data_IF_932956784919
#
_entry.id   IF_932956784919
#
_cell.length_a   1.000
_cell.length_b   1.000
_cell.length_c   1.000
_cell.angle_alpha   90.00
_cell.angle_beta   90.00
_cell.angle_gamma   90.00
#
_symmetry.space_group_name_H-M   'P 1'
#
loop_
_entity.id
_entity.type
_entity.pdbx_description
1 polymer ?
#
# COMPACT_ATOMS: atom_id res chain seq x y z
N UNK A 1 5.06 44.24 37.59
CA UNK A 1 3.69 43.42 37.85
C UNK A 1 3.32 42.90 36.64
N UNK A 2 2.71 43.82 35.66
CA UNK A 2 1.54 43.66 34.17
C UNK A 2 2.22 43.06 32.96
N UNK A 3 3.49 42.79 32.39
CA UNK A 3 4.62 42.70 31.96
C UNK A 3 4.70 40.66 31.78
N UNK A 4 4.76 40.51 33.19
CA UNK A 4 4.31 39.18 32.98
C UNK A 4 3.36 38.14 32.82
N UNK A 5 1.85 38.93 33.21
CA UNK A 5 0.52 38.39 33.11
C UNK A 5 0.22 38.18 31.74
N UNK A 6 0.70 39.31 30.85
CA UNK A 6 0.38 39.52 29.64
C UNK A 6 1.53 38.34 28.77
N UNK A 7 2.77 38.30 28.86
CA UNK A 7 3.20 36.61 28.37
C UNK A 7 2.51 35.74 28.25
N UNK A 8 2.28 35.34 29.61
CA UNK A 8 1.94 34.40 30.36
C UNK A 8 0.18 33.63 29.53
N UNK A 9 -0.44 34.80 29.30
CA UNK A 9 -2.30 34.40 28.31
C UNK A 9 -1.64 34.44 27.00
N UNK A 10 -0.59 34.90 26.59
CA UNK A 10 -0.33 35.14 25.06
C UNK A 10 0.52 33.67 24.73
N UNK A 11 1.05 33.08 25.83
CA UNK A 11 1.79 31.78 25.51
C UNK A 11 0.40 30.67 26.01
N UNK A 12 -0.87 30.85 26.86
CA UNK A 12 -1.45 29.89 26.72
C UNK A 12 -2.52 30.01 26.16
N UNK A 13 -2.82 30.87 25.26
CA UNK A 13 -3.84 31.05 23.83
C UNK A 13 -3.01 30.47 22.69
N UNK A 14 -2.09 30.38 22.82
CA UNK A 14 -0.83 29.87 21.18
C UNK A 14 -0.86 28.59 21.77
N UNK A 15 -0.72 27.80 23.13
CA UNK A 15 -0.95 26.74 23.61
C UNK A 15 -2.53 26.19 23.30
N UNK A 16 -3.34 26.86 23.54
CA UNK A 16 -4.80 26.62 23.34
C UNK A 16 -5.24 26.71 22.22
N UNK A 17 -4.88 27.17 21.36
CA UNK A 17 -4.85 27.40 19.69
C UNK A 17 -4.51 26.07 19.25
N UNK A 18 -2.59 25.81 19.62
CA UNK A 18 -2.39 24.83 19.19
C UNK A 18 -2.22 23.39 19.39
N UNK A 19 -3.70 23.09 20.73
CA UNK A 19 -4.26 21.94 21.13
C UNK A 19 -5.90 21.36 20.30
N UNK A 20 -6.20 22.67 19.23
CA UNK A 20 -7.35 22.00 18.78
C UNK A 20 -7.35 22.07 17.41
N UNK A 21 -5.81 21.70 16.91
CA UNK A 21 -5.75 20.82 15.67
C UNK A 21 -5.39 19.48 16.22
N UNK A 22 -6.05 19.02 16.29
CA UNK A 22 -6.30 16.98 16.56
C UNK A 22 -6.70 16.88 15.10
N UNK A 23 -6.14 16.69 14.36
CA UNK A 23 -6.66 16.15 12.68
C UNK A 23 -6.75 14.37 13.62
N UNK A 24 -8.34 14.31 13.14
CA UNK A 24 -8.68 13.18 13.63
C UNK A 24 -8.85 12.63 11.69
N UNK A 25 -7.57 11.77 11.48
CA UNK A 25 -7.02 10.90 10.76
C UNK A 25 -8.57 10.09 10.07
N UNK A 26 -9.18 10.05 9.44
CA UNK A 26 -10.01 9.02 8.55
C UNK A 26 -9.74 7.68 9.09
N UNK A 27 -10.43 7.24 9.59
CA UNK A 27 -10.23 5.74 9.65
C UNK A 27 -11.04 4.91 8.31
N UNK A 28 -9.89 4.24 7.37
CA UNK A 28 -10.86 3.61 6.54
C UNK A 28 -10.57 1.95 7.01
N UNK A 29 -12.07 1.51 6.71
CA UNK A 29 -12.21 0.15 7.43
C UNK A 29 -12.96 -0.37 5.99
N UNK A 30 -12.49 -1.53 5.72
CA UNK A 30 -13.01 -2.11 4.47
C UNK A 30 -13.06 -4.01 5.27
N UNK A 31 -14.46 -4.40 5.12
CA UNK A 31 -14.59 -5.71 5.34
C UNK A 31 -15.29 -6.34 3.99
N UNK A 32 -15.06 -6.95 3.63
CA UNK A 32 -15.76 -7.60 2.27
C UNK A 32 -16.26 -8.83 2.91
N UNK A 33 -17.75 -8.99 3.11
CA UNK A 33 -18.92 -9.73 3.48
C UNK A 33 -19.52 -10.65 2.14
N UNK A 34 -19.60 -12.13 2.08
CA UNK A 34 -20.50 -12.44 0.99
C UNK A 34 -21.96 -12.63 1.08
N UNK A 35 -22.18 -11.94 1.69
CA UNK A 35 -24.10 -12.61 2.66
C UNK A 35 -25.27 -12.02 1.69
N UNK A 36 -24.58 -10.90 0.87
CA UNK A 36 -25.62 -10.56 -0.03
C UNK A 36 -25.17 -11.08 -1.21
N UNK A 37 -24.58 -11.97 -1.58
CA UNK A 37 -23.82 -12.62 -2.72
C UNK A 37 -24.80 -13.94 -3.37
N UNK A 38 -25.16 -13.96 -4.56
CA UNK A 38 -26.01 -16.05 -5.08
C UNK A 38 -24.39 -16.79 -5.00
N UNK A 39 -24.89 -18.13 -4.63
CA UNK A 39 -24.04 -19.29 -4.68
C UNK A 39 -23.81 -19.47 -5.83
N UNK A 40 -22.63 -19.81 -5.86
CA UNK A 40 -22.59 -19.58 -7.88
C UNK A 40 -21.87 -17.60 -8.58
N UNK A 41 -22.35 -17.34 -7.80
CA UNK A 41 -21.71 -15.80 -8.54
C UNK A 41 -20.08 -15.53 -9.01
N UNK A 42 -19.60 -15.17 -10.24
CA UNK A 42 -18.67 -14.83 -10.28
C UNK A 42 -17.81 -13.73 -9.34
N UNK A 43 -16.36 -14.34 -8.75
CA UNK A 43 -15.55 -12.85 -8.31
C UNK A 43 -15.76 -11.71 -8.77
N UNK A 44 -16.10 -11.38 -10.17
CA UNK A 44 -16.14 -10.38 -11.38
C UNK A 44 -17.55 -9.81 -10.70
N UNK A 45 -18.28 -9.88 -10.43
CA UNK A 45 -19.80 -9.45 -10.02
C UNK A 45 -19.73 -9.27 -8.38
N UNK A 46 -18.67 -9.23 -7.69
CA UNK A 46 -18.73 -9.20 -6.41
C UNK A 46 -18.03 -7.73 -6.27
N UNK A 47 -19.07 -6.30 -6.21
CA UNK A 47 -18.77 -5.20 -6.07
C UNK A 47 -17.77 -4.63 -5.61
N UNK A 48 -18.24 -4.95 -3.92
CA UNK A 48 -17.53 -4.34 -2.79
C UNK A 48 -15.87 -4.99 -2.75
N UNK A 49 -15.49 -5.84 -3.63
CA UNK A 49 -14.77 -6.13 -3.47
C UNK A 49 -13.64 -5.61 -4.55
N UNK A 50 -14.54 -5.72 -5.43
CA UNK A 50 -13.60 -5.13 -6.87
C UNK A 50 -13.74 -3.21 -6.73
N UNK A 51 -14.24 -3.07 -6.09
CA UNK A 51 -13.85 -1.36 -5.43
C UNK A 51 -12.46 -1.00 -4.81
N UNK A 52 -11.73 -2.18 -4.26
CA UNK A 52 -10.89 -2.12 -3.87
C UNK A 52 -9.53 -2.77 -4.11
N UNK A 53 -10.06 -4.58 -4.77
CA UNK A 53 -8.90 -5.56 -5.15
C UNK A 53 -9.29 -5.62 -6.60
N UNK A 54 -8.48 -5.83 -7.27
CA UNK A 54 -8.18 -6.56 -8.60
C UNK A 54 -8.49 -7.69 -8.70
N UNK A 55 -9.00 -8.13 -9.73
CA UNK A 55 -9.45 -9.85 -9.84
C UNK A 55 -8.60 -10.04 -10.92
N UNK A 56 -7.75 -10.73 -10.88
CA UNK A 56 -6.32 -11.01 -11.98
C UNK A 56 -6.54 -12.72 -12.43
N UNK A 57 -7.83 -13.27 -13.17
CA UNK A 57 -7.73 -14.47 -13.72
C UNK A 57 -6.86 -14.75 -14.89
N UNK A 58 -5.82 -15.41 -14.95
CA UNK A 58 -4.92 -16.02 -15.82
C UNK A 58 -5.53 -16.78 -17.31
N UNK A 59 -6.15 -17.73 -16.89
CA UNK A 59 -6.28 -18.65 -18.10
C UNK A 59 -7.85 -18.64 -18.09
N UNK A 60 -8.70 -18.41 -19.67
CA UNK A 60 -9.88 -19.51 -19.46
C UNK A 60 -10.64 -19.84 -18.77
N UNK A 61 -9.46 -20.86 -17.82
CA UNK A 61 -10.45 -21.64 -16.34
C UNK A 61 -10.17 -21.28 -15.20
N UNK A 62 -9.29 -20.11 -15.25
CA UNK A 62 -8.70 -19.41 -14.22
C UNK A 62 -10.09 -18.54 -13.61
N UNK A 63 -10.71 -18.93 -11.91
CA UNK A 63 -11.82 -18.44 -11.77
C UNK A 63 -12.33 -18.42 -10.13
N UNK A 64 -12.66 -17.32 -9.97
CA UNK A 64 -13.50 -17.61 -8.53
C UNK A 64 -14.81 -17.51 -8.48
N UNK A 65 -15.56 -18.26 -7.14
CA UNK A 65 -16.92 -18.24 -7.33
C UNK A 65 -17.41 -18.34 -5.76
N UNK A 66 -18.52 -17.40 -5.55
CA UNK A 66 -19.11 -17.77 -4.05
C UNK A 66 -19.94 -18.75 -4.21
N UNK A 67 -19.69 -19.52 -2.42
CA UNK A 67 -20.00 -20.96 -2.59
C UNK A 67 -20.32 -21.34 -1.01
N UNK A 68 -21.24 -21.51 -1.03
CA UNK A 68 -22.21 -21.70 0.23
C UNK A 68 -21.80 -22.89 1.37
N UNK A 69 -21.44 -23.43 2.30
CA UNK A 69 -21.59 -24.13 3.64
C UNK A 69 -22.44 -23.92 4.63
N UNK A 70 -23.18 -24.35 4.68
CA UNK A 70 -23.89 -24.67 5.74
C UNK A 70 -25.12 -22.53 5.84
N UNK A 71 -24.17 -21.75 6.92
CA UNK A 71 -24.53 -20.49 6.71
C UNK A 71 -23.31 -19.53 6.30
N UNK A 72 -22.43 -20.06 6.20
CA UNK A 72 -21.13 -19.50 5.79
C UNK A 72 -21.09 -19.42 4.25
N UNK A 73 -20.65 -18.10 3.54
CA UNK A 73 -20.19 -18.26 2.13
C UNK A 73 -18.69 -17.58 1.90
N UNK A 74 -18.43 -18.11 1.17
CA UNK A 74 -16.60 -18.08 0.83
C UNK A 74 -16.42 -18.04 -0.40
N UNK A 75 -15.54 -17.56 -0.92
CA UNK A 75 -14.92 -18.05 -2.68
C UNK A 75 -14.34 -18.82 -2.65
N UNK A 76 -14.19 -19.56 -3.37
CA UNK A 76 -13.82 -20.64 -3.91
C UNK A 76 -12.77 -20.32 -5.30
N UNK A 77 -11.71 -20.60 -5.26
CA UNK A 77 -11.06 -20.53 -6.18
C UNK A 77 -10.44 -21.43 -7.38
N UNK A 78 -10.10 -21.51 -8.42
CA UNK A 78 -9.51 -22.80 -9.39
C UNK A 78 -8.61 -22.12 -10.19
N UNK A 79 -7.72 -22.85 -10.86
CA UNK A 79 -6.68 -22.36 -12.02
C UNK A 79 -5.67 -21.18 -11.60
N UNK A 80 -5.28 -20.18 -12.43
CA UNK A 80 -3.87 -19.22 -12.03
C UNK A 80 -4.50 -18.38 -11.98
N UNK A 81 -4.53 -17.23 -10.80
CA UNK A 81 -5.18 -16.05 -10.78
C UNK A 81 -4.68 -15.45 -9.34
N UNK A 82 -4.16 -14.36 -9.43
CA UNK A 82 -4.35 -13.07 -8.02
C UNK A 82 -5.29 -12.39 -7.84
N UNK A 83 -5.50 -11.76 -6.78
CA UNK A 83 -6.45 -10.80 -6.39
C UNK A 83 -4.80 -9.84 -5.59
N UNK A 84 -5.55 -8.51 -6.05
CA UNK A 84 -4.49 -7.52 -5.83
C UNK A 84 -4.94 -6.30 -5.20
N UNK A 85 -4.68 -5.54 -4.26
CA UNK A 85 -4.93 -4.11 -3.84
C UNK A 85 -4.93 -3.59 -5.17
N UNK A 86 -5.99 -2.70 -5.62
CA UNK A 86 -5.52 -1.58 -6.63
C UNK A 86 -4.37 -0.71 -6.26
N UNK A 87 -4.01 -0.37 -4.99
CA UNK A 87 -3.40 1.18 -4.47
C UNK A 87 -2.26 0.26 -3.85
N UNK A 88 -0.90 0.97 -3.81
CA UNK A 88 -0.43 0.58 -2.80
C UNK A 88 -0.89 1.31 -1.37
N UNK A 89 -0.34 0.37 -0.48
CA UNK A 89 -0.54 1.39 1.19
C UNK A 89 0.35 1.46 1.54
N UNK A 90 0.87 2.91 1.73
CA UNK A 90 2.31 3.42 2.46
C UNK A 90 2.16 3.64 3.91
N UNK A 91 1.00 3.60 4.52
CA UNK A 91 0.63 3.90 5.56
C UNK A 91 0.69 2.81 7.02
N UNK A 92 0.59 2.75 7.93
CA UNK A 92 0.24 1.82 8.87
C UNK A 92 -0.89 1.00 8.59
N UNK A 93 -1.15 -0.18 8.41
CA UNK A 93 -2.45 -0.75 8.24
C UNK A 93 -2.41 -2.64 8.95
N UNK A 94 -3.84 -3.05 8.84
CA UNK A 94 -4.08 -4.30 8.98
C UNK A 94 -4.75 -4.80 7.68
N UNK A 95 -4.26 -5.87 7.47
CA UNK A 95 -4.81 -6.97 6.14
C UNK A 95 -5.22 -7.99 7.02
N UNK A 96 -6.11 -9.07 6.70
CA UNK A 96 -6.56 -10.36 7.32
C UNK A 96 -7.56 -11.01 6.14
N UNK A 97 -7.78 -12.38 6.50
CA UNK A 97 -8.27 -13.10 5.35
C UNK A 97 -8.62 -14.23 6.07
N UNK A 98 -10.03 -14.63 6.29
CA UNK A 98 -10.57 -16.29 6.83
C UNK A 98 -9.96 -17.17 5.62
N UNK A 99 -9.60 -18.14 5.81
CA UNK A 99 -9.50 -19.24 5.21
C UNK A 99 -9.21 -20.63 5.53
N UNK A 100 -10.02 -21.50 4.43
CA UNK A 100 -9.68 -22.97 4.80
C UNK A 100 -8.57 -23.68 3.44
N UNK A 101 -7.86 -24.70 4.34
CA UNK A 101 -7.00 -25.77 3.37
C UNK A 101 -7.87 -26.97 2.67
N UNK A 102 -7.86 -26.89 1.52
CA UNK A 102 -8.93 -27.69 1.19
C UNK A 102 -7.67 -29.00 0.14
N UNK A 103 -6.56 -28.47 -0.21
CA UNK A 103 -5.16 -28.98 -0.97
C UNK A 103 -4.18 -28.64 0.22
N UNK A 104 -3.17 -29.57 0.33
CA UNK A 104 -1.83 -28.86 1.44
C UNK A 104 -1.01 -29.01 -0.14
N UNK A 105 -0.24 -28.00 -0.48
CA UNK A 105 0.87 -27.55 -1.19
C UNK A 105 1.33 -25.84 -1.11
N UNK A 106 2.63 -25.41 -1.94
CA UNK A 106 2.58 -24.42 -1.53
C UNK A 106 2.40 -23.33 -2.88
N UNK A 107 1.44 -23.68 -3.52
CA UNK A 107 0.73 -22.84 -4.81
C UNK A 107 -0.33 -22.11 -4.14
N UNK A 108 -0.41 -21.41 -3.11
CA UNK A 108 -1.05 -19.99 -2.57
C UNK A 108 -0.34 -19.60 -1.32
N UNK A 109 -0.55 -18.09 -1.70
CA UNK A 109 0.35 -17.04 -0.79
C UNK A 109 -0.89 -16.13 -0.37
N UNK A 110 -0.63 -15.38 0.99
CA UNK A 110 -0.83 -14.32 0.89
C UNK A 110 0.48 -13.32 1.04
N UNK A 111 0.19 -12.00 0.40
CA UNK A 111 1.38 -11.27 0.07
C UNK A 111 0.94 -10.11 0.88
N UNK A 112 2.04 -9.40 1.62
CA UNK A 112 2.28 -7.68 1.76
C UNK A 112 3.74 -7.62 1.41
N UNK A 113 3.67 -6.43 1.65
CA UNK A 113 4.65 -5.37 1.19
C UNK A 113 5.50 -6.46 -0.55
N UNK A 114 4.18 -6.45 -1.48
CA UNK A 114 4.43 -6.65 -2.94
C UNK A 114 4.79 -5.56 -3.57
N UNK A 115 5.27 -5.99 -5.28
CA UNK A 115 5.18 -5.00 -6.03
C UNK A 115 4.17 -5.86 -7.15
N UNK A 116 3.06 -5.65 -7.90
CA UNK A 116 2.75 -6.12 -9.30
C UNK A 116 4.28 -5.54 -9.93
N UNK A 117 4.58 -6.88 -11.39
CA UNK A 117 5.53 -6.41 -11.93
C UNK A 117 5.13 -6.10 -13.46
N UNK A 118 4.88 -4.71 -13.21
CA UNK A 118 4.04 -4.32 -14.12
C UNK A 118 4.77 -3.53 -15.83
N UNK A 119 6.89 -3.39 -14.69
CA UNK A 119 7.20 -3.30 -16.33
C UNK A 119 8.86 -4.82 -16.09
N UNK A 120 8.69 -5.65 -15.15
CA UNK A 120 9.97 -6.30 -15.07
C UNK A 120 9.23 -7.86 -15.38
N UNK A 121 9.69 -8.41 -16.51
CA UNK A 121 10.14 -10.06 -17.17
C UNK A 121 11.27 -9.94 -17.46
N UNK A 122 11.27 -11.79 -17.44
CA UNK A 122 12.43 -12.33 -17.53
C UNK A 122 12.02 -13.40 -18.76
N UNK A 123 13.07 -13.51 -19.64
CA UNK A 123 12.88 -14.46 -20.86
C UNK A 123 13.24 -16.03 -19.76
N UNK A 124 12.02 -16.95 -19.79
CA UNK A 124 12.26 -18.05 -18.89
C UNK A 124 12.68 -18.84 -19.95
N UNK A 125 13.37 -20.08 -19.92
CA UNK A 125 14.00 -20.98 -20.48
C UNK A 125 13.04 -22.56 -19.93
N UNK A 126 13.18 -22.28 -19.20
CA UNK A 126 12.46 -23.61 -18.39
C UNK A 126 10.78 -23.36 -18.17
N UNK A 127 10.00 -22.28 -18.53
CA UNK A 127 9.01 -22.36 -19.18
C UNK A 127 8.67 -22.10 -21.35
N UNK A 128 9.27 -22.46 -21.69
CA UNK A 128 9.36 -22.43 -23.00
C UNK A 128 9.69 -21.43 -23.26
N UNK A 129 10.74 -20.69 -23.21
CA UNK A 129 11.33 -19.51 -23.66
C UNK A 129 9.97 -18.36 -23.36
N UNK A 130 8.91 -18.49 -22.75
CA UNK A 130 8.25 -16.93 -22.62
C UNK A 130 8.93 -15.72 -21.77
N UNK A 131 8.23 -14.99 -22.20
CA UNK A 131 8.74 -13.63 -21.33
C UNK A 131 7.85 -13.56 -20.43
N UNK A 132 8.33 -13.70 -19.13
CA UNK A 132 7.57 -14.05 -18.01
C UNK A 132 7.18 -12.79 -16.82
N UNK A 133 6.43 -12.30 -16.86
CA UNK A 133 5.84 -11.22 -15.22
C UNK A 133 5.94 -12.05 -14.50
N UNK A 134 6.58 -12.13 -13.55
CA UNK A 134 6.10 -12.58 -11.56
C UNK A 134 5.22 -12.19 -10.72
N UNK A 135 3.74 -12.05 -11.29
CA UNK A 135 2.44 -12.04 -10.70
C UNK A 135 2.52 -12.78 -9.36
N UNK A 136 1.78 -12.80 -8.57
CA UNK A 136 1.88 -13.55 -7.08
C UNK A 136 1.42 -14.74 -7.12
N UNK A 137 0.94 -15.49 -8.59
CA UNK A 137 0.35 -16.24 -8.89
C UNK A 137 1.52 -17.40 -9.27
N UNK A 138 2.51 -16.79 -9.78
CA UNK A 138 3.39 -16.89 -10.96
C UNK A 138 4.91 -18.21 -9.62
N UNK A 139 5.10 -18.55 -10.72
CA UNK A 139 6.14 -19.67 -10.17
C UNK A 139 7.38 -19.16 -10.68
N UNK A 140 8.67 -18.32 -9.81
CA UNK A 140 9.67 -18.12 -9.95
C UNK A 140 10.76 -19.00 -10.78
N UNK A 141 10.59 -20.19 -10.78
CA UNK A 141 11.29 -21.19 -11.26
C UNK A 141 13.15 -20.97 -11.17
N UNK A 142 13.27 -20.53 -10.07
CA UNK A 142 14.63 -20.12 -9.39
C UNK A 142 15.83 -21.87 -9.68
N UNK A 143 14.88 -22.50 -8.94
CA UNK A 143 15.47 -23.69 -9.12
C UNK A 143 15.70 -24.77 -10.41
N UNK A 144 14.77 -24.33 -11.24
CA UNK A 144 14.19 -25.18 -12.56
C UNK A 144 15.33 -24.42 -13.37
N UNK A 145 15.85 -22.92 -13.10
CA UNK A 145 16.78 -22.27 -13.76
C UNK A 145 18.68 -22.25 -12.88
N UNK A 146 18.40 -23.67 -12.64
CA UNK A 146 19.94 -23.57 -12.14
C UNK A 146 19.93 -22.65 -11.08
N UNK A 147 19.32 -22.13 -10.59
CA UNK A 147 19.51 -21.86 -8.86
C UNK A 147 20.04 -22.35 -8.03
N UNK A 148 21.06 -22.15 -6.74
CA UNK A 148 21.70 -23.12 -6.35
C UNK A 148 21.40 -22.36 -4.58
N UNK A 149 20.87 -21.10 -4.27
CA UNK A 149 21.47 -20.82 -3.20
C UNK A 149 20.17 -20.15 -2.76
N UNK A 150 19.01 -20.97 -2.49
CA UNK A 150 17.31 -20.14 -2.36
C UNK A 150 16.65 -21.52 -2.62
N UNK A 151 15.46 -21.56 -2.67
CA UNK A 151 14.09 -22.27 -3.54
C UNK A 151 13.41 -21.45 -4.07
N UNK A 152 12.68 -22.45 -4.94
CA UNK A 152 11.57 -22.03 -5.75
C UNK A 152 10.09 -21.64 -5.13
N UNK A 153 9.19 -20.62 -5.56
CA UNK A 153 8.48 -20.08 -4.77
C UNK A 153 7.07 -19.49 -5.82
N UNK A 154 6.03 -19.43 -5.30
CA UNK A 154 5.34 -18.02 -6.23
C UNK A 154 5.70 -16.50 -5.91
N UNK A 155 5.28 -15.70 -6.60
CA UNK A 155 5.92 -14.08 -6.56
C UNK A 155 7.01 -14.19 -7.26
N UNK A 156 6.84 -12.54 -7.27
CA UNK A 156 8.13 -11.83 -8.09
C UNK A 156 8.94 -11.24 -6.23
N UNK A 157 8.09 -10.68 -5.69
CA UNK A 157 8.35 -9.63 -4.60
C UNK A 157 7.48 -10.27 -3.59
N UNK A 158 8.15 -9.20 -2.18
CA UNK A 158 7.62 -9.25 -0.65
C UNK A 158 7.46 -10.18 0.07
N UNK A 159 6.91 -10.09 1.16
CA UNK A 159 6.73 -11.37 2.24
C UNK A 159 5.23 -11.95 1.82
N UNK A 160 5.57 -13.56 1.86
CA UNK A 160 4.33 -14.34 1.54
C UNK A 160 4.53 -15.30 2.44
N UNK A 161 3.03 -15.18 3.13
CA UNK A 161 3.15 -16.34 3.80
C UNK A 161 1.78 -17.43 3.68
N UNK A 162 2.36 -18.77 3.09
CA UNK A 162 1.83 -19.77 2.54
C UNK A 162 1.27 -20.72 4.00
N UNK A 163 -0.39 -20.81 3.86
CA UNK A 163 -0.49 -21.57 4.70
C UNK A 163 -0.27 -23.33 4.64
N UNK A 164 -0.25 -23.80 5.62
CA UNK A 164 -0.48 -25.62 5.68
C UNK A 164 -0.89 -26.02 7.09
N UNK A 165 -1.26 -27.58 7.03
CA UNK A 165 -2.13 -27.66 7.81
C UNK A 165 -1.66 -27.76 9.13
N UNK A 166 0.24 -27.68 9.72
CA UNK A 166 0.60 -27.99 10.68
C UNK A 166 1.74 -26.82 11.16
N UNK A 167 1.73 -26.20 10.05
CA UNK A 167 2.70 -24.96 10.10
C UNK A 167 2.14 -23.57 9.14
N UNK A 168 2.60 -22.35 9.58
CA UNK A 168 2.89 -21.43 8.88
C UNK A 168 4.03 -21.05 7.72
N UNK A 169 4.45 -21.38 6.29
CA UNK A 169 5.63 -20.89 5.57
C UNK A 169 5.59 -19.73 5.61
N UNK A 170 6.34 -18.83 6.31
CA UNK A 170 7.02 -17.66 5.79
C UNK A 170 8.28 -17.76 4.82
N UNK A 171 7.87 -16.98 3.58
CA UNK A 171 8.80 -16.70 2.94
C UNK A 171 8.75 -15.41 2.29
N UNK A 172 10.34 -15.13 1.91
CA UNK A 172 10.46 -13.59 1.42
C UNK A 172 11.14 -13.98 0.34
N UNK A 173 11.08 -12.86 -0.37
CA UNK A 173 11.34 -13.04 -2.17
C UNK A 173 12.64 -12.29 -1.88
N UNK A 174 13.40 -13.01 -2.72
CA UNK A 174 15.11 -12.28 -2.07
C UNK A 174 15.72 -12.48 -3.89
N UNK A 175 16.63 -11.31 -4.23
CA UNK A 175 17.90 -11.22 -5.22
C UNK A 175 18.77 -12.02 -4.83
N UNK A 176 18.77 -13.03 -6.05
CA UNK A 176 19.94 -13.72 -6.31
C UNK A 176 20.46 -13.83 -7.84
N UNK A 177 21.90 -13.31 -8.21
CA UNK A 177 22.52 -12.94 -9.63
C UNK A 177 22.12 -14.42 -10.31
N UNK A 178 22.19 -15.52 -9.81
CA UNK A 178 21.86 -16.93 -10.80
C UNK A 178 20.06 -17.23 -11.30
N UNK A 179 19.78 -18.31 -11.50
CA UNK A 179 18.39 -18.34 -11.88
C UNK A 179 18.13 -17.14 -13.21
N UNK A 180 16.69 -16.81 -12.64
CA UNK A 180 16.20 -15.49 -13.14
C UNK A 180 16.14 -14.20 -12.43
N UNK A 181 16.98 -14.03 -11.52
CA UNK A 181 17.06 -12.93 -10.72
C UNK A 181 16.19 -12.48 -9.54
N UNK A 182 15.53 -14.09 -9.26
CA UNK A 182 13.79 -13.92 -8.35
C UNK A 182 14.54 -15.31 -7.96
N UNK A 183 14.81 -15.60 -6.52
CA UNK A 183 14.93 -16.73 -5.28
C UNK A 183 13.71 -16.03 -4.03
N UNK A 184 14.17 -17.51 -3.19
CA UNK A 184 13.09 -17.12 -1.64
C UNK A 184 13.83 -17.72 -1.00
N UNK A 185 13.94 -17.45 0.33
CA UNK A 185 14.17 -17.97 1.57
C UNK A 185 13.44 -18.00 2.57
N UNK A 186 12.91 -19.08 3.11
CA UNK A 186 11.72 -19.57 3.50
C UNK A 186 11.96 -20.16 5.46
N UNK A 187 11.13 -19.64 6.10
CA UNK A 187 10.92 -20.55 7.62
C UNK A 187 9.45 -21.77 7.56
N UNK A 188 9.71 -22.36 8.34
CA UNK A 188 8.19 -22.94 8.50
C UNK A 188 8.48 -22.52 10.43
N UNK A 189 7.01 -22.23 10.73
CA UNK A 189 6.35 -22.03 12.00
C UNK A 189 5.37 -22.56 12.35
N UNK A 190 5.61 -23.73 13.66
CA UNK A 190 4.69 -24.40 13.60
C UNK A 190 3.05 -24.00 14.35
N UNK A 191 2.38 -24.55 13.93
CA UNK A 191 0.57 -24.18 14.30
C UNK A 191 0.23 -24.60 15.68
N UNK A 192 -0.25 -23.53 16.29
CA UNK A 192 -1.14 -23.94 17.74
C UNK A 192 -1.84 -25.63 17.53
N UNK A 193 -1.25 -26.25 18.75
CA UNK A 193 -1.83 -27.51 19.46
C UNK A 193 -3.22 -27.83 18.68
N UNK A 194 -4.33 -26.90 18.86
CA UNK A 194 -5.26 -27.20 18.95
C UNK A 194 -6.04 -26.49 17.07
N UNK A 195 -6.08 -26.30 16.36
CA UNK A 195 -6.13 -25.70 15.47
C UNK A 195 -6.91 -26.66 14.91
N UNK A 196 -7.78 -26.40 14.05
CA UNK A 196 -9.15 -26.85 13.41
C UNK A 196 -8.82 -26.56 11.88
N UNK A 197 -7.98 -27.27 11.08
CA UNK A 197 -7.79 -27.40 9.82
C UNK A 197 -8.94 -27.72 9.10
N UNK A 198 -10.02 -28.30 9.25
CA UNK A 198 -11.25 -28.36 8.62
C UNK A 198 -12.34 -26.74 8.57
N UNK A 199 -11.88 -26.13 9.68
CA UNK A 199 -12.79 -24.66 9.91
C UNK A 199 -11.91 -23.45 9.35
N UNK A 200 -13.06 -22.70 8.86
CA UNK A 200 -12.20 -21.09 8.18
C UNK A 200 -11.12 -20.47 9.56
N UNK A 201 -9.85 -20.24 9.22
CA UNK A 201 -8.62 -19.82 10.34
C UNK A 201 -8.47 -18.39 9.74
N UNK A 202 -8.03 -17.30 10.57
CA UNK A 202 -7.47 -16.05 10.43
C UNK A 202 -6.05 -16.26 10.34
N UNK A 203 -5.49 -15.55 8.87
CA UNK A 203 -4.28 -15.03 9.10
C UNK A 203 -4.57 -13.31 8.83
N UNK A 204 -3.40 -12.39 9.80
CA UNK A 204 -3.88 -11.28 9.63
C UNK A 204 -2.03 -10.76 9.91
N UNK A 205 -2.15 -9.32 9.09
CA UNK A 205 -1.03 -9.03 8.76
C UNK A 205 -0.95 -8.00 9.70
N UNK A 206 -0.41 -6.83 10.41
CA UNK A 206 0.06 -5.35 10.57
C UNK A 206 1.22 -4.70 10.00
N UNK A 207 1.49 -4.16 9.65
CA UNK A 207 2.20 -3.20 8.73
C UNK A 207 2.54 -1.81 9.63
N UNK A 208 3.68 -1.51 9.63
CA UNK A 208 3.75 -0.37 10.76
C UNK A 208 3.99 0.70 9.58
N UNK A 209 4.11 0.82 8.27
CA UNK A 209 4.11 1.17 6.81
C UNK A 209 5.33 1.44 6.54
N UNK A 210 6.32 1.60 7.68
CA UNK A 210 8.04 1.36 7.56
C UNK A 210 8.98 0.58 7.11
N UNK A 211 9.17 -0.16 8.42
CA UNK A 211 9.96 -1.16 8.45
C UNK A 211 9.73 -2.50 9.33
N UNK A 212 8.04 -2.84 9.80
CA UNK A 212 8.19 -3.91 10.22
C UNK A 212 6.57 -4.35 9.89
N UNK A 213 6.54 -5.85 9.98
CA UNK A 213 5.39 -6.50 9.80
C UNK A 213 5.34 -7.54 10.51
N UNK A 214 4.37 -7.53 11.62
CA UNK A 214 3.71 -8.79 12.10
C UNK A 214 2.48 -9.72 11.41
N UNK A 215 2.78 -10.80 11.70
CA UNK A 215 1.82 -12.22 11.54
C UNK A 215 1.28 -12.74 12.39
N UNK A 216 0.10 -13.05 12.18
CA UNK A 216 -0.87 -13.69 13.32
C UNK A 216 -2.18 -14.46 12.63
N UNK A 217 -1.60 -15.39 13.36
CA UNK A 217 -2.71 -16.79 13.37
C UNK A 217 -3.65 -17.20 13.91
N UNK A 218 -4.93 -16.68 13.83
CA UNK A 218 -6.30 -16.42 14.77
C UNK A 218 -5.70 -15.85 15.90
N UNK A 219 -5.47 -14.29 16.13
CA UNK A 219 -5.09 -13.60 17.03
C UNK A 219 -3.98 -13.99 17.49
N UNK A 220 -3.07 -15.09 17.22
CA UNK A 220 -2.05 -15.17 17.78
C UNK A 220 -0.72 -14.78 16.86
N UNK A 221 -0.18 -14.08 17.61
CA UNK A 221 1.26 -13.62 16.63
C UNK A 221 2.19 -15.08 16.80
N UNK A 222 2.33 -14.61 15.36
CA UNK A 222 3.45 -15.65 15.23
C UNK A 222 4.45 -15.46 14.51
N UNK A 223 5.02 -14.56 13.86
CA UNK A 223 6.39 -13.77 13.71
C UNK A 223 6.28 -12.18 13.52
N UNK A 224 7.68 -11.75 13.33
CA UNK A 224 7.89 -10.58 12.98
C UNK A 224 8.79 -10.30 11.91
N UNK A 225 8.35 -9.50 11.31
CA UNK A 225 9.28 -9.40 10.08
C UNK A 225 9.79 -7.80 10.02
N UNK A 226 11.31 -7.95 10.45
CA UNK A 226 12.01 -6.37 10.49
C UNK A 226 12.75 -6.04 9.03
N UNK A 227 12.88 -4.83 8.29
CA UNK A 227 13.11 -4.67 6.88
C UNK A 227 13.63 -3.34 6.93
N UNK A 228 15.23 -3.06 6.34
CA UNK A 228 15.60 -1.74 6.24
C UNK A 228 16.41 -1.76 4.85
N UNK A 229 17.69 -0.88 4.96
CA UNK A 229 18.10 -0.21 3.84
C UNK A 229 17.81 -0.55 2.10
N UNK A 230 16.61 0.11 1.88
CA UNK A 230 16.33 0.66 1.11
C UNK A 230 17.08 0.66 -0.29
N UNK A 231 16.73 0.17 -1.34
CA UNK A 231 17.99 0.49 -3.11
C UNK A 231 17.30 -0.51 -3.82
N UNK A 232 17.85 -0.22 -5.24
CA UNK A 232 17.26 -0.95 -6.34
C UNK A 232 18.34 -1.92 -6.55
N UNK A 233 18.08 -2.50 -6.97
CA UNK A 233 19.57 -3.88 -7.57
C UNK A 233 19.85 -3.66 -9.16
N UNK A 234 20.97 -2.61 -9.06
CA UNK A 234 21.64 -1.98 -10.25
C UNK A 234 21.95 -3.14 -11.48
N UNK A 235 22.16 -4.44 -11.11
CA UNK A 235 22.12 -5.66 -11.68
C UNK A 235 20.96 -6.16 -12.49
N UNK A 236 20.09 -5.27 -12.25
CA UNK A 236 18.72 -6.45 -12.95
C UNK A 236 17.92 -5.27 -13.56
N UNK A 237 18.69 -4.70 -15.04
CA UNK A 237 18.37 -3.77 -15.64
C UNK A 237 16.85 -3.62 -16.13
N UNK A 238 16.11 -5.11 -15.87
CA UNK A 238 14.64 -5.04 -16.65
C UNK A 238 13.65 -4.70 -14.76
N UNK A 239 14.52 -4.58 -13.68
CA UNK A 239 13.69 -4.31 -12.64
C UNK A 239 14.15 -2.70 -11.87
N UNK A 240 13.48 -2.18 -12.09
CA UNK A 240 14.12 -0.42 -11.49
C UNK A 240 12.97 -0.06 -9.88
N UNK A 241 12.33 -1.27 -9.51
CA UNK A 241 11.27 -1.22 -8.17
C UNK A 241 12.48 -0.81 -7.17
N UNK A 242 12.22 -0.03 -5.64
CA UNK A 242 13.25 -0.40 -4.60
C UNK A 242 12.51 -0.99 -4.05
N UNK A 243 13.74 -1.41 -3.22
CA UNK A 243 13.34 -3.02 -2.23
C UNK A 243 14.31 -2.62 -0.99
N UNK A 244 13.70 -3.04 0.39
CA UNK A 244 14.29 -3.37 1.31
C UNK A 244 15.43 -4.86 1.20
N UNK A 245 16.59 -4.29 1.07
CA UNK A 245 17.61 -5.41 1.17
C UNK A 245 17.34 -5.85 2.27
N UNK A 246 17.47 -5.51 3.28
CA UNK A 246 18.20 -6.44 4.83
C UNK A 246 16.54 -6.62 5.18
N UNK A 247 16.48 -7.83 5.59
CA UNK A 247 15.10 -8.82 6.24
C UNK A 247 15.33 -9.04 7.16
N UNK A 248 14.64 -9.44 8.26
CA UNK A 248 14.82 -10.61 9.45
C UNK A 248 13.46 -11.14 10.05
N UNK A 249 13.39 -12.06 10.12
CA UNK A 249 12.66 -12.76 10.23
C UNK A 249 12.35 -13.43 11.48
N UNK A 250 11.91 -12.97 12.77
CA UNK A 250 11.81 -13.35 13.72
C UNK A 250 10.58 -14.03 14.33
N UNK A 251 10.34 -14.82 15.50
CA UNK A 251 9.70 -16.22 16.27
C UNK A 251 8.43 -14.82 16.75
N UNK A 252 7.92 -15.37 17.65
CA UNK A 252 7.19 -14.45 18.54
C UNK A 252 7.48 -14.12 20.22
N UNK A 253 8.51 -14.81 20.16
CA UNK A 253 9.69 -14.43 21.38
C UNK A 253 10.86 -13.92 20.85
N UNK A 254 10.54 -13.68 19.83
CA UNK A 254 12.15 -12.32 19.07
C UNK A 254 13.10 -12.80 18.65
N UNK A 255 13.64 -14.46 18.87
CA UNK A 255 14.37 -14.85 18.42
C UNK A 255 14.15 -15.14 16.87
N UNK A 256 15.69 -14.94 16.20
CA UNK A 256 16.09 -14.65 15.03
C UNK A 256 15.74 -16.29 14.22
N UNK A 257 15.18 -16.25 12.86
CA UNK A 257 14.62 -17.66 12.30
C UNK A 257 15.25 -17.33 10.70
N UNK A 258 15.44 -16.02 10.53
CA UNK A 258 16.11 -15.89 8.95
C UNK A 258 16.56 -14.80 8.71
N UNK A 259 17.73 -14.39 7.96
CA UNK A 259 18.13 -13.17 8.31
C UNK A 259 18.48 -13.24 6.57
N UNK A 260 18.18 -11.91 5.69
CA UNK A 260 18.95 -11.73 4.14
C UNK A 260 19.34 -10.32 4.32
N UNK A 261 20.43 -9.93 3.46
CA UNK A 261 20.73 -8.49 2.82
C UNK A 261 20.30 -8.57 1.43
N UNK A 262 19.75 -9.36 1.02
CA UNK A 262 19.31 -9.12 -0.79
C UNK A 262 17.44 -9.59 -0.84
N UNK A 263 16.88 -9.06 0.08
CA UNK A 263 15.48 -9.14 0.38
C UNK A 263 14.92 -8.49 -0.81
N UNK A 264 13.90 -8.88 -1.68
CA UNK A 264 12.82 -8.17 -2.58
C UNK A 264 11.47 -7.71 -1.40
N UNK A 265 11.40 -6.83 -1.09
CA UNK A 265 10.25 -5.91 0.04
C UNK A 265 10.13 -4.78 -0.29
N UNK A 266 8.83 -4.83 -1.06
CA UNK A 266 8.51 -3.18 -1.70
C UNK A 266 9.11 -2.41 -0.70
N UNK A 267 9.73 -0.79 -0.98
CA UNK A 267 10.20 -0.42 -0.17
C UNK A 267 9.33 0.93 -0.27
N UNK A 268 7.83 0.91 -1.34
CA UNK A 268 7.43 2.14 -1.35
C UNK A 268 5.89 2.05 -1.43
N UNK A 269 5.79 0.89 -0.24
CA UNK A 269 4.41 0.88 -0.13
C UNK A 269 4.13 -0.92 0.39
N UNK A 270 2.69 -1.14 0.03
CA UNK A 270 2.30 -2.56 0.26
C UNK A 270 1.36 -2.63 -1.05
N UNK A 271 1.44 -3.27 -1.49
CA UNK A 271 0.29 -4.22 -2.58
C UNK A 271 0.09 -5.27 -1.78
N UNK A 272 -0.94 -5.80 -0.86
CA UNK A 272 -1.83 -6.98 -0.89
C UNK A 272 -2.45 -7.56 -1.57
N UNK A 273 -2.15 -8.63 -1.84
CA UNK A 273 -2.59 -10.08 -2.66
C UNK A 273 -2.51 -11.08 -2.18
N UNK A 274 -3.42 -11.96 -2.72
CA UNK A 274 -3.89 -13.17 -2.58
C UNK A 274 -3.22 -13.93 -4.28
N UNK A 275 -2.50 -14.99 -4.23
CA UNK A 275 -1.58 -15.39 -5.18
C UNK A 275 -2.09 -17.09 -5.20
N UNK A 276 -2.66 -17.69 -6.24
CA UNK A 276 -3.28 -19.05 -6.61
C UNK A 276 -3.29 -19.62 -7.62
N UNK A 277 -2.09 -20.48 -7.69
CA UNK A 277 -1.76 -21.42 -8.77
C UNK A 277 -1.93 -22.67 -8.81
N UNK A 278 -3.17 -22.84 -9.72
CA UNK A 278 -3.64 -24.05 -9.84
C UNK A 278 -4.43 -25.15 -8.84
N UNK A 279 -4.84 -24.67 -7.55
CA UNK A 279 -5.10 -25.23 -6.76
C UNK A 279 -6.33 -24.88 -6.58
N UNK A 280 -7.44 -25.33 -5.98
CA UNK A 280 -8.37 -25.49 -5.15
C UNK A 280 -7.46 -24.11 -3.52
N UNK A 281 -8.86 -23.31 -3.25
CA UNK A 281 -8.21 -22.48 -2.54
C UNK A 281 -9.76 -21.94 -1.89
N UNK A 282 -9.81 -21.63 -0.24
CA UNK A 282 -11.19 -20.93 -0.17
C UNK A 282 -10.77 -19.89 0.97
N UNK A 283 -11.11 -18.77 1.42
CA UNK A 283 -11.44 -17.71 2.03
C UNK A 283 -12.29 -16.96 1.70
N UNK A 284 -12.74 -16.11 2.85
CA UNK A 284 -13.48 -15.21 3.00
C UNK A 284 -12.92 -14.23 4.19
N UNK A 285 -14.41 -13.28 4.30
CA UNK A 285 -13.75 -12.07 5.52
C UNK A 285 -12.79 -11.15 5.27
N UNK A 286 -12.34 -11.04 3.88
CA UNK A 286 -11.33 -9.95 3.69
C UNK A 286 -11.43 -8.64 4.33
N UNK A 287 -10.99 -8.10 5.08
CA UNK A 287 -10.33 -6.98 6.12
C UNK A 287 -9.06 -6.18 5.56
N UNK A 288 -9.34 -4.94 5.51
CA UNK A 288 -8.21 -3.73 5.42
C UNK A 288 -8.59 -2.94 5.92
N UNK A 289 -7.67 -2.44 6.79
CA UNK A 289 -8.24 -0.95 7.67
C UNK A 289 -6.80 -0.19 7.53
N UNK A 290 -6.70 1.36 7.46
CA UNK A 290 -5.59 1.88 7.45
C UNK A 290 -6.22 3.38 7.58
N UNK A 291 -5.72 4.49 8.50
CA UNK A 291 -5.81 5.70 8.68
C UNK A 291 -5.21 6.26 7.35
N UNK A 292 -6.28 7.15 6.50
CA UNK A 292 -6.17 7.85 5.38
C UNK A 292 -5.80 9.64 6.00
N UNK A 293 -4.55 9.59 5.68
CA UNK A 293 -3.77 11.13 5.90
C UNK A 293 -5.04 12.22 5.27
N UNK A 294 -5.51 12.91 6.37
CA UNK A 294 -6.08 14.08 6.10
C UNK A 294 -5.89 15.15 4.79
N UNK A 295 -6.17 14.59 3.45
CA UNK A 295 -6.07 15.23 2.43
C UNK A 295 -6.72 16.95 2.26
N UNK A 296 -5.77 17.87 2.21
CA UNK A 296 -6.18 19.62 3.14
C UNK A 296 -7.01 19.44 1.73
N UNK A 297 -8.09 20.35 1.97
CA UNK A 297 -9.88 20.18 1.04
C UNK A 297 -8.90 21.30 0.28
N UNK A 298 -8.88 21.51 -1.24
CA UNK A 298 -8.61 22.34 -1.98
C UNK A 298 -9.35 23.36 -1.56
N UNK A 299 -8.47 24.94 -1.60
CA UNK A 299 -8.90 25.95 -0.87
C UNK A 299 -10.15 26.43 -2.37
N UNK A 300 -11.67 26.41 -2.09
CA UNK A 300 -11.89 26.84 -3.34
C UNK A 300 -10.93 28.64 -4.17
N UNK A 301 -10.64 27.86 -5.03
CA UNK A 301 -10.09 29.28 -5.92
C UNK A 301 -11.60 29.92 -6.39
N UNK A 302 -11.89 31.36 -6.05
CA UNK A 302 -13.05 31.82 -6.46
C UNK A 302 -13.81 32.27 -7.74
N UNK A 303 -14.26 31.20 -8.22
CA UNK A 303 -15.06 31.76 -9.79
C UNK A 303 -14.38 32.71 -10.68
N UNK A 304 -13.69 33.23 -11.78
CA UNK A 304 -13.17 34.66 -11.73
C UNK A 304 -14.54 35.11 -12.67
N UNK A 305 -14.93 36.54 -12.09
CA UNK A 305 -16.19 37.11 -11.94
C UNK A 305 -16.31 37.46 -13.76
N UNK A 306 -17.08 37.14 -14.18
CA UNK A 306 -16.99 37.89 -15.83
C UNK A 306 -17.13 39.08 -15.63
N UNK A 307 -16.30 40.09 -16.88
CA UNK A 307 -15.95 41.16 -16.82
C UNK A 307 -16.33 41.62 -17.78
N UNK A 308 -17.60 42.73 -18.00
CA UNK A 308 -18.43 43.07 -18.45
C UNK A 308 -17.51 43.71 -19.70
N UNK A 309 -17.65 42.94 -21.00
CA UNK A 309 -17.04 42.94 -22.10
C UNK A 309 -17.39 44.64 -22.54
N UNK A 310 -16.75 45.80 -22.75
CA UNK A 310 -17.77 46.83 -23.57
C UNK A 310 -17.82 46.73 -24.96
N UNK A 311 -18.57 46.83 -25.93
CA UNK A 311 -19.07 47.04 -27.15
C UNK A 311 -18.15 47.53 -28.25
N UNK A 312 -17.56 46.63 -29.38
CA UNK A 312 -16.77 46.86 -30.48
C UNK A 312 -16.45 48.19 -30.89
N UNK A 313 -16.22 48.87 -30.98
CA UNK A 313 -15.53 49.96 -32.05
C UNK A 313 -14.48 49.43 -33.32
N UNK A 314 -15.30 49.64 -34.57
CA UNK A 314 -14.42 48.97 -35.71
C UNK A 314 -13.48 50.16 -35.82
N UNK A 315 -12.25 49.82 -36.43
CA UNK A 315 -11.49 50.28 -37.55
C UNK A 315 -10.59 48.95 -37.94
N UNK A 316 -10.39 49.09 -39.33
CA UNK A 316 -9.15 47.67 -40.02
C UNK A 316 -8.49 47.98 -40.55
N UNK A 317 -7.36 47.41 -40.83
CA UNK A 317 -6.53 46.68 -40.99
C UNK A 317 -4.45 46.91 -41.25
N UNK A 318 -3.82 46.37 -40.39
CA UNK A 318 -2.47 46.41 -41.16
C UNK A 318 -1.42 46.05 -40.30
N UNK A 319 -0.34 45.22 -40.14
CA UNK A 319 -0.13 44.22 -41.06
C UNK A 319 1.07 43.35 -40.52
N UNK A 320 1.49 41.95 -40.78
CA UNK A 320 2.76 41.30 -40.63
C UNK A 320 3.60 41.73 -39.25
N UNK A 321 3.93 40.61 -38.68
CA UNK A 321 5.34 40.29 -38.56
C UNK A 321 6.68 40.45 -38.16
N UNK A 322 7.35 39.38 -36.99
CA UNK A 322 8.18 39.02 -36.86
C UNK A 322 9.03 39.67 -36.16
N UNK A 323 9.25 39.70 -34.57
CA UNK A 323 10.59 38.96 -33.82
C UNK A 323 11.72 40.41 -33.32
N UNK A 324 11.87 40.75 -31.72
CA UNK A 324 12.70 40.00 -31.09
C UNK A 324 12.90 41.37 -30.47
N UNK A 325 13.52 40.86 -28.80
CA UNK A 325 14.43 41.62 -28.31
C UNK A 325 14.40 43.06 -27.31
N UNK A 326 14.08 42.92 -25.89
CA UNK A 326 15.54 43.00 -25.57
C UNK A 326 15.02 43.23 -24.22
N UNK A 327 16.09 42.66 -23.48
CA UNK A 327 16.64 43.23 -21.59
C UNK A 327 16.11 43.19 -20.76
N UNK A 328 15.92 42.31 -19.94
CA UNK A 328 16.51 42.25 -18.84
C UNK A 328 16.44 43.49 -17.93
N UNK A 329 16.23 42.28 -16.53
CA UNK A 329 16.63 43.02 -15.07
C UNK A 329 15.99 42.84 -13.77
N UNK A 330 15.99 42.43 -13.08
CA UNK A 330 16.13 42.63 -10.98
C UNK A 330 14.93 42.30 -10.78
N UNK A 331 14.20 41.20 -10.11
CA UNK A 331 14.66 41.34 -8.66
C UNK A 331 13.55 42.26 -8.03
N UNK A 332 12.87 41.71 -6.88
CA UNK A 332 12.48 42.06 -5.74
C UNK A 332 11.24 42.87 -5.87
N UNK A 333 10.62 42.76 -4.85
CA UNK A 333 9.22 43.68 -4.60
C UNK A 333 7.70 43.18 -5.72
N UNK A 334 6.40 42.52 -4.65
CA UNK A 334 6.22 43.42 -3.49
C UNK A 334 5.61 41.78 -2.53
N UNK A 335 6.14 41.57 -1.99
CA UNK A 335 5.64 40.80 -0.42
C UNK A 335 4.61 41.96 0.29
N UNK A 336 3.64 42.24 -0.24
CA UNK A 336 2.82 43.64 0.42
C UNK A 336 1.19 43.29 0.14
N UNK A 337 0.94 42.43 0.80
CA UNK A 337 -0.91 42.49 1.26
C UNK A 337 -1.45 41.89 2.78
N UNK A 338 -0.61 40.56 3.00
CA UNK A 338 -0.58 40.18 4.39
C UNK A 338 -0.82 41.20 5.77
N UNK A 339 0.10 42.18 5.50
CA UNK A 339 0.84 43.13 6.50
C UNK A 339 -0.26 44.11 6.92
N UNK A 340 -1.15 44.36 6.06
CA UNK A 340 -2.07 45.40 6.21
C UNK A 340 -2.98 45.14 7.28
N UNK A 341 -3.93 43.84 7.58
CA UNK A 341 -4.62 43.23 8.22
C UNK A 341 -4.22 43.40 9.55
N UNK A 342 -2.83 42.59 9.62
CA UNK A 342 -2.49 43.09 10.88
C UNK A 342 -1.89 43.59 11.39
N UNK A 343 -1.56 44.92 11.09
CA UNK A 343 -2.02 46.41 11.25
C UNK A 343 -3.09 47.19 11.98
N UNK A 344 -3.67 46.72 11.14
CA UNK A 344 -4.86 47.30 11.50
C UNK A 344 -5.76 46.61 12.59
N UNK A 345 -5.50 45.17 13.37
CA UNK A 345 -6.01 44.84 14.21
C UNK A 345 -5.18 45.72 15.40
N UNK A 346 -3.90 45.27 15.21
CA UNK A 346 -3.02 46.02 16.58
C UNK A 346 -3.04 47.59 16.33
N UNK A 347 -3.63 48.24 15.63
CA UNK A 347 -3.66 49.49 15.83
C UNK A 347 -5.43 49.69 16.54
N UNK A 348 -5.74 48.84 16.47
CA UNK A 348 -7.82 48.78 17.09
C UNK A 348 -7.53 48.68 18.56
N UNK A 349 -6.57 47.52 18.44
CA UNK A 349 -6.16 47.25 19.93
C UNK A 349 -5.59 48.29 20.93
N UNK A 350 -4.81 48.97 20.44
CA UNK A 350 -3.78 50.33 20.80
C UNK A 350 -5.08 51.21 21.50
N UNK A 351 -5.86 51.77 20.30
CA UNK A 351 -6.48 52.90 20.60
C UNK A 351 -7.78 52.12 21.41
N UNK A 352 -7.92 50.84 21.98
CA UNK A 352 -8.98 50.30 23.13
C UNK A 352 -8.23 50.59 24.43
N UNK A 353 -6.88 50.55 24.11
CA UNK A 353 -6.27 50.69 25.77
C UNK A 353 -5.75 52.14 26.46
N UNK A 354 -5.52 52.82 24.94
CA UNK A 354 -5.16 54.00 25.37
C UNK A 354 -6.77 54.84 25.91
N UNK A 355 -7.72 54.73 25.19
CA UNK A 355 -9.11 55.21 25.88
C UNK A 355 -9.08 54.73 27.46
N UNK A 356 -8.73 53.64 28.11
CA UNK A 356 -9.24 52.95 29.35
C UNK A 356 -7.97 53.83 30.26
N UNK A 357 -7.20 54.88 29.88
CA UNK A 357 -6.06 55.50 30.98
C UNK A 357 -6.96 57.20 31.32
N UNK A 358 -8.27 57.41 31.01
CA UNK A 358 -8.11 59.02 31.79
C UNK A 358 -9.13 58.92 32.49
#
# INVERSE_FOLDING_TARGET
>A
MLKKGIITVLIAVILCVSMTFQSFAALYELKITLDDEEDGASLREVLDLLDVFEFNPVTPTSDATVESDGDNKYIKTAGYLDITSWDYIDVPYTFSVDYRIVSENENVGFFVRGVYPSSFSKVNPQNQGVDQQFGYFEWDWYKENGGQDGVSGIGGSGIVVTPKKTELLIRLKNWKPDGLNISSERVSIPLPEDVDNNAFNTISFKDDGEKKVEIFFNDILMATVEFSEPGVYEEDEEDDNEYFKNAVVKDAEGNELLSLDNARINAEGSQVAIGVRNIEFQFDNIYISYEVPDTPEPTDTPEPKETDTPAPQTTTPADNDETDKDKGGNMLLFLFVGGAVVLVAVAAVLIIISKKKQ
#
